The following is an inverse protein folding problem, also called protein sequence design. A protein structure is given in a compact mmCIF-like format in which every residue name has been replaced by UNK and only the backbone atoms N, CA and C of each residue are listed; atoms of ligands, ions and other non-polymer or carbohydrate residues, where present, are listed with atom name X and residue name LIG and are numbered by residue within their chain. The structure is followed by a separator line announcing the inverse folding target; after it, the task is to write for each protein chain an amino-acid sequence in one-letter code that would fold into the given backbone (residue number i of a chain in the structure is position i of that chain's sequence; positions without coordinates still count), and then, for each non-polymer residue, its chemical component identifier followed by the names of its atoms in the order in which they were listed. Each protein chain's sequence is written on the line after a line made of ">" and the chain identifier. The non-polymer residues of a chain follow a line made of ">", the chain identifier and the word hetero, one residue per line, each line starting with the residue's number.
data_IF_119491772950
#
_entry.id   IF_119491772950
#
_cell.length_a   1.000
_cell.length_b   1.000
_cell.length_c   1.000
_cell.angle_alpha   90.00
_cell.angle_beta   90.00
_cell.angle_gamma   90.00
#
_symmetry.space_group_name_H-M   'P 1'
#
loop_
_entity.id
_entity.type
_entity.pdbx_description
1 polymer ?
#
# COMPACT_ATOMS: atom_id res chain seq x y z
N UNK A 1 8.34 -6.75 -10.71
CA UNK A 1 8.27 -7.96 -10.12
C UNK A 1 7.95 -7.03 -8.58
N UNK A 2 6.40 -7.24 -7.75
CA UNK A 2 6.46 -6.74 -6.81
C UNK A 2 7.47 -7.39 -5.46
N UNK A 3 8.09 -6.28 -4.74
CA UNK A 3 9.08 -6.42 -4.00
C UNK A 3 8.39 -6.80 -2.58
N UNK A 4 7.11 -6.51 -2.19
CA UNK A 4 6.56 -6.62 -0.97
C UNK A 4 7.85 -5.22 0.01
N UNK A 5 7.12 -5.21 1.55
CA UNK A 5 7.56 -4.60 2.62
C UNK A 5 8.69 -4.81 2.91
N UNK A 6 9.45 -3.80 2.80
CA UNK A 6 11.41 -3.95 3.05
C UNK A 6 11.29 -2.61 4.00
N UNK A 7 11.99 -3.39 5.45
CA UNK A 7 11.81 -2.62 6.63
C UNK A 7 12.86 -1.96 6.67
N UNK A 8 13.92 -1.17 5.68
CA UNK A 8 14.77 -0.62 5.46
C UNK A 8 14.45 0.66 4.42
N UNK A 9 13.63 0.67 4.07
CA UNK A 9 12.54 1.89 3.36
C UNK A 9 11.72 2.86 4.29
N UNK A 10 11.53 2.11 5.42
CA UNK A 10 10.81 2.80 6.27
C UNK A 10 11.58 3.61 7.29
N UNK A 11 11.80 4.99 7.20
CA UNK A 11 12.62 5.56 8.29
C UNK A 11 11.21 6.64 8.64
N UNK A 12 11.54 7.18 10.33
CA UNK A 12 10.92 8.11 11.39
C UNK A 12 11.49 9.52 10.51
N UNK A 13 10.15 10.49 10.06
CA UNK A 13 10.61 12.42 9.80
C UNK A 13 10.78 12.80 11.38
N UNK A 14 9.56 12.50 11.85
CA UNK A 14 8.95 12.98 13.54
C UNK A 14 8.54 11.79 14.37
N UNK A 15 8.33 12.88 15.62
CA UNK A 15 8.01 12.62 16.91
C UNK A 15 7.18 13.66 17.55
N UNK A 16 5.78 13.47 17.63
CA UNK A 16 5.09 14.46 18.58
C UNK A 16 4.17 13.67 19.15
N UNK A 17 3.33 13.93 20.44
CA UNK A 17 2.32 13.75 21.43
C UNK A 17 1.84 12.62 20.71
N UNK A 18 2.86 11.41 21.15
CA UNK A 18 2.51 9.94 20.79
C UNK A 18 1.65 9.46 19.31
N UNK A 19 1.92 10.55 18.18
CA UNK A 19 1.92 10.71 16.47
C UNK A 19 3.58 10.23 16.10
N UNK A 20 3.43 9.20 15.33
CA UNK A 20 5.01 9.18 14.58
C UNK A 20 4.94 9.57 13.13
N UNK A 21 5.13 10.26 12.54
CA UNK A 21 5.66 10.55 10.86
C UNK A 21 6.69 9.38 10.49
N UNK A 22 6.12 9.28 9.54
CA UNK A 22 7.26 8.26 8.55
C UNK A 22 7.33 8.44 7.21
N UNK A 23 8.76 8.04 6.68
CA UNK A 23 8.43 8.31 5.35
C UNK A 23 8.80 6.57 4.49
N UNK A 24 8.29 6.27 3.89
CA UNK A 24 8.09 4.80 3.26
C UNK A 24 8.43 5.13 1.90
N UNK A 25 9.36 4.15 1.05
CA UNK A 25 9.85 3.86 -0.20
C UNK A 25 9.38 2.59 -1.06
N UNK A 26 8.86 2.34 -1.94
CA UNK A 26 8.65 1.48 -3.22
C UNK A 26 7.93 1.52 -3.84
N UNK A 27 8.42 0.46 -5.20
CA UNK A 27 8.25 -0.10 -6.43
C UNK A 27 7.05 -0.55 -6.38
N UNK A 28 6.71 -1.34 -5.59
CA UNK A 28 5.01 -1.40 -5.63
C UNK A 28 4.41 -1.01 -5.98
N UNK A 29 2.94 -1.45 -6.91
CA UNK A 29 2.07 -0.16 -6.89
C UNK A 29 1.06 -0.15 -5.64
N UNK A 30 0.52 1.12 -5.90
CA UNK A 30 -0.71 1.46 -4.45
C UNK A 30 -1.39 0.48 -3.87
N UNK A 31 -1.86 -0.19 -5.14
CA UNK A 31 -3.00 -1.13 -5.12
C UNK A 31 -2.73 -2.13 -4.09
N UNK A 32 -1.51 -2.51 -3.93
CA UNK A 32 -0.72 -3.81 -3.28
C UNK A 32 0.09 -3.09 -1.82
N UNK A 33 0.12 -1.70 -1.96
CA UNK A 33 0.32 -1.45 -0.59
C UNK A 33 -0.71 -1.28 0.18
N UNK A 34 -2.12 -0.72 -0.26
CA UNK A 34 -3.29 -0.61 0.52
C UNK A 34 -3.88 -1.92 0.49
N UNK A 35 -3.09 -3.27 0.13
CA UNK A 35 -3.82 -4.85 0.23
C UNK A 35 -3.91 -4.91 1.77
N UNK A 36 -4.94 -5.13 1.69
CA UNK A 36 -5.14 -6.07 3.48
C UNK A 36 -5.13 -7.50 3.31
N UNK A 37 -4.95 -8.02 2.19
CA UNK A 37 -4.33 -9.24 1.85
C UNK A 37 -2.79 -9.37 2.24
N UNK A 38 -2.09 -10.50 2.88
CA UNK A 38 -0.76 -10.82 2.57
C UNK A 38 -0.43 -11.80 3.06
N UNK A 39 0.25 -12.97 1.68
CA UNK A 39 0.49 -13.89 1.24
C UNK A 39 1.18 -14.94 2.61
N UNK A 40 1.24 -14.06 3.82
CA UNK A 40 1.26 -15.15 5.37
C UNK A 40 0.23 -15.02 5.68
N UNK A 41 -0.53 -16.18 6.55
CA UNK A 41 -1.28 -16.59 7.47
C UNK A 41 -1.63 -15.78 8.68
N UNK A 42 -0.31 -15.59 9.27
CA UNK A 42 0.19 -14.69 10.29
C UNK A 42 0.53 -13.61 10.51
N UNK A 43 -0.36 -13.10 9.00
CA UNK A 43 0.42 -11.31 8.73
C UNK A 43 -0.60 -11.16 8.22
N UNK A 44 -1.58 -9.89 8.28
CA UNK A 44 -2.26 -9.44 7.62
C UNK A 44 -2.13 -7.85 7.10
N UNK A 45 -2.42 -7.26 5.41
CA UNK A 45 -1.87 -6.22 5.10
C UNK A 45 -0.09 -5.93 4.76
N UNK A 46 -0.02 -5.17 4.01
CA UNK A 46 1.30 -4.89 3.32
C UNK A 46 2.46 -4.60 4.67
N UNK A 47 2.24 -3.74 5.60
CA UNK A 47 3.04 -3.12 6.55
C UNK A 47 3.00 -4.23 7.68
N UNK A 48 2.25 -5.09 7.26
CA UNK A 48 2.21 -6.15 8.66
C UNK A 48 3.71 -6.32 9.60
N UNK A 49 4.74 -6.69 8.86
CA UNK A 49 5.78 -6.94 9.26
C UNK A 49 6.86 -5.77 10.37
N UNK A 50 6.09 -4.43 10.29
CA UNK A 50 6.29 -3.65 11.16
C UNK A 50 5.14 -2.78 12.18
N UNK A 51 4.56 -4.09 12.42
CA UNK A 51 3.64 -4.06 13.57
C UNK A 51 4.06 -3.26 14.70
N UNK A 52 5.39 -4.37 14.98
CA UNK A 52 6.38 -3.29 16.41
C UNK A 52 6.48 -2.08 16.37
N UNK A 53 6.30 -1.16 15.11
CA UNK A 53 7.25 -0.01 14.88
C UNK A 53 6.14 0.81 15.04
N UNK A 54 5.14 0.62 13.91
CA UNK A 54 4.12 1.48 13.86
C UNK A 54 2.82 1.40 14.27
N UNK A 55 2.08 2.38 15.01
CA UNK A 55 0.94 2.63 15.73
C UNK A 55 -0.73 2.97 15.40
N UNK A 56 -1.55 2.59 15.65
CA UNK A 56 -2.90 3.36 15.89
C UNK A 56 -2.86 4.84 15.91
N UNK A 57 -2.88 5.11 14.60
CA UNK A 57 -2.76 7.21 14.49
C UNK A 57 -1.65 7.54 13.44
N UNK A 58 -0.79 6.63 13.29
CA UNK A 58 0.86 7.18 12.72
C UNK A 58 0.33 7.51 11.56
N UNK A 59 0.99 8.14 11.01
CA UNK A 59 1.17 8.58 9.38
C UNK A 59 2.41 8.16 8.96
N UNK A 60 2.33 7.35 7.57
CA UNK A 60 2.83 7.01 6.50
C UNK A 60 3.07 8.06 5.37
N UNK A 61 4.07 8.85 4.92
CA UNK A 61 4.43 9.22 3.58
C UNK A 61 5.12 8.44 2.52
N UNK A 62 4.14 7.70 1.78
CA UNK A 62 4.99 6.68 0.99
C UNK A 62 5.31 7.36 -0.70
N UNK A 63 5.99 7.24 -0.76
CA UNK A 63 6.97 7.48 -2.22
C UNK A 63 7.22 6.50 -2.97
N UNK A 64 6.70 6.37 -4.74
CA UNK A 64 6.22 5.47 -5.12
C UNK A 64 7.42 5.58 -6.51
N UNK A 65 8.23 4.74 -6.71
CA UNK A 65 9.15 4.85 -7.75
C UNK A 65 9.23 4.03 -9.03
N UNK A 66 7.84 3.54 -9.40
CA UNK A 66 7.60 2.38 -10.02
C UNK A 66 6.98 2.84 -11.03
N UNK A 67 6.89 4.29 -11.42
CA UNK A 67 6.12 4.81 -12.58
C UNK A 67 7.43 6.32 -12.97
N UNK A 68 6.85 6.45 -14.38
CA UNK A 68 7.40 7.99 -15.11
C UNK A 68 7.74 8.96 -14.22
N UNK A 69 6.75 9.11 -12.99
CA UNK A 69 6.81 10.40 -12.37
C UNK A 69 6.22 9.77 -10.62
N UNK A 70 6.89 10.84 -10.33
CA UNK A 70 7.19 10.15 -8.69
C UNK A 70 5.70 10.32 -7.97
N UNK A 71 5.42 9.63 -7.73
CA UNK A 71 3.64 9.26 -7.11
C UNK A 71 4.10 9.35 -5.51
N UNK A 72 2.53 9.88 -4.90
CA UNK A 72 3.39 10.22 -3.05
C UNK A 72 1.54 10.58 -2.82
N UNK A 73 1.80 9.11 -1.62
CA UNK A 73 0.78 9.30 -0.96
C UNK A 73 0.60 8.81 0.69
N UNK A 74 -0.27 9.83 1.29
CA UNK A 74 0.05 9.32 2.65
C UNK A 74 -1.52 8.42 3.07
N UNK A 75 -0.59 8.29 3.96
CA UNK A 75 -1.91 6.82 4.90
C UNK A 75 -1.85 7.41 6.13
N UNK A 76 -2.98 7.05 6.57
CA UNK A 76 -3.16 6.99 7.99
C UNK A 76 -2.98 5.19 8.39
N UNK A 77 -2.36 4.96 9.50
CA UNK A 77 -2.23 3.60 10.24
C UNK A 77 -3.82 3.46 11.38
N UNK A 78 -4.46 2.63 10.69
CA UNK A 78 -5.95 2.66 11.07
C UNK A 78 -5.75 1.47 12.44
N UNK A 79 -5.31 0.61 12.50
CA UNK A 79 -4.52 -0.67 13.29
C UNK A 79 -3.07 -1.45 13.30
N UNK A 80 -2.46 -1.43 14.36
CA UNK A 80 -1.38 -2.18 14.38
C UNK A 80 -1.35 -3.05 15.71
N UNK A 81 -1.32 -4.13 15.24
CA UNK A 81 -1.34 -5.73 16.25
C UNK A 81 0.10 -6.11 16.57
N UNK A 82 0.73 -6.02 17.66
CA UNK A 82 2.03 -6.70 17.21
C UNK A 82 2.18 -7.95 16.99
N UNK A 83 2.67 -8.27 16.20
CA UNK A 83 3.17 -9.77 15.41
C UNK A 83 2.02 -10.00 15.23
N UNK A 84 1.06 -9.43 14.41
CA UNK A 84 0.27 -9.61 13.85
C UNK A 84 -0.49 -8.78 12.69
N UNK A 85 -1.45 -7.62 12.33
CA UNK A 85 -1.53 -7.05 11.31
C UNK A 85 -1.75 -5.53 11.23
N UNK A 86 -1.09 -5.14 10.15
CA UNK A 86 -1.68 -2.94 10.29
C UNK A 86 -2.03 -3.03 9.34
N UNK A 87 -3.28 -2.41 9.29
CA UNK A 87 -4.03 -1.78 8.18
C UNK A 87 -3.57 -0.13 8.14
N UNK A 88 -4.14 0.14 7.11
CA UNK A 88 -3.37 1.60 6.51
C UNK A 88 -4.78 1.79 5.64
N UNK A 89 -4.85 3.29 5.49
CA UNK A 89 -5.95 3.94 4.69
C UNK A 89 -5.32 5.18 3.62
N UNK A 90 -5.25 5.68 3.13
CA UNK A 90 -4.97 7.02 2.30
C UNK A 90 -6.01 8.08 3.04
N UNK A 91 -5.19 9.08 3.32
CA UNK A 91 -5.15 10.27 4.02
C UNK A 91 -5.92 10.84 2.70
N UNK A 92 -7.28 11.14 3.03
CA UNK A 92 -8.08 11.67 2.06
C UNK A 92 -9.56 11.25 1.38
N UNK A 93 -9.16 10.20 1.72
CA UNK A 93 -10.13 9.26 1.30
C UNK A 93 -10.53 8.64 -0.08
N UNK A 94 -9.93 8.83 -1.16
CA UNK A 94 -9.73 8.40 -2.54
C UNK A 94 -9.65 6.79 -2.45
N UNK A 95 -10.71 6.60 -2.73
CA UNK A 95 -10.68 4.87 -3.50
C UNK A 95 -10.54 4.84 -4.47
N UNK A 96 -9.33 3.75 -4.27
CA UNK A 96 -8.25 3.44 -5.62
C UNK A 96 -9.19 3.48 -6.75
N UNK A 97 -8.80 4.11 -7.95
CA UNK A 97 -9.42 4.21 -8.93
C UNK A 97 -9.76 2.76 -9.52
N UNK A 98 -11.19 2.80 -9.63
CA UNK A 98 -11.62 1.08 -10.25
C UNK A 98 -10.96 0.67 -11.42
N UNK A 99 -10.43 -0.28 -11.55
CA UNK A 99 -9.62 -1.15 -12.71
C UNK A 99 -10.61 -0.84 -13.75
N UNK A 100 -10.20 0.13 -14.52
CA UNK A 100 -10.88 0.11 -15.96
C UNK A 100 -10.52 -0.94 -16.16
N UNK A 101 -11.90 -1.75 -16.72
CA UNK A 101 -12.31 -3.15 -16.92
C UNK A 101 -11.39 -3.42 -18.52
N UNK A 102 -10.55 -3.88 -18.56
CA UNK A 102 -9.54 -4.56 -20.00
C UNK A 102 -10.73 -4.37 -21.02
N UNK A 103 -10.27 -3.90 -22.13
CA UNK A 103 -11.51 -3.79 -23.33
C UNK A 103 -11.67 -5.44 -23.75
N UNK A 104 -13.10 -5.80 -23.79
CA UNK A 104 -13.75 -6.82 -23.63
C UNK A 104 -13.20 -7.12 -25.38
N UNK A 105 -12.56 -7.98 -25.45
CA UNK A 105 -11.68 -8.45 -26.54
C UNK A 105 -13.26 -8.74 -27.87
N UNK A 106 -13.40 -8.13 -28.70
CA UNK A 106 -14.25 -8.21 -29.71
C UNK A 106 -14.24 -9.51 -30.11
N UNK A 107 -15.11 -10.72 -30.11
CA UNK A 107 -14.98 -11.76 -30.58
C UNK A 107 -14.87 -11.42 -32.40
N UNK A 108 -14.10 -12.00 -32.81
CA UNK A 108 -13.66 -11.37 -34.26
C UNK A 108 -15.03 -12.63 -35.02
N UNK A 109 -15.64 -11.76 -36.08
CA UNK A 109 -17.06 -12.44 -36.66
C UNK A 109 -16.47 -13.18 -37.70
N UNK A 110 -16.31 -14.79 -37.50
CA UNK A 110 -15.58 -15.33 -38.58
C UNK A 110 -16.89 -15.39 -39.90
N UNK A 111 -16.05 -15.14 -40.92
CA UNK A 111 -17.20 -14.98 -42.02
C UNK A 111 -17.84 -16.77 -42.46
N UNK A 112 -19.40 -16.75 -42.43
CA UNK A 112 -19.94 -17.82 -43.06
C UNK A 112 -19.69 -18.01 -44.79
N UNK A 113 -19.46 -18.66 -45.16
CA UNK A 113 -18.79 -18.88 -46.86
C UNK A 113 -18.75 -19.58 -47.16
#
# INVERSE_FOLDING_TARGET
>A
MPRGFVARELSILAYANGFTLWHYRTNDKPELVLSTECGNPDYTGYFAPACDLLRRGDQVIVSFGGGPEPDLMTLIVTEAVPCGYVTVRPLGGAKLPESVPAPVATAEFAPAG
#
